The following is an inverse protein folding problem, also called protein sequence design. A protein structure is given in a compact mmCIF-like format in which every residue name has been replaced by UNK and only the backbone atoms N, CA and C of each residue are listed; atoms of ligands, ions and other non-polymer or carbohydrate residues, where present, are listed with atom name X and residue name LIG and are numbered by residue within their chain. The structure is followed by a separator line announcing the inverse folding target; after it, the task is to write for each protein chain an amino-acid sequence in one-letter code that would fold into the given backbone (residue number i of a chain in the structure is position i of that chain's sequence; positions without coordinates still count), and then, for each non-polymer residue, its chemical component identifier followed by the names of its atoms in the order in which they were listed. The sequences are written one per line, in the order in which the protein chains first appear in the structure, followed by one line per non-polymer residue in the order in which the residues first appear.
data_IF_246723069872
#
_entry.id   IF_246723069872
#
_cell.length_a   1.000
_cell.length_b   1.000
_cell.length_c   1.000
_cell.angle_alpha   90.00
_cell.angle_beta   90.00
_cell.angle_gamma   90.00
#
_symmetry.space_group_name_H-M   'P 1'
#
loop_
_entity.id
_entity.type
_entity.pdbx_description
1 polymer ?
#
# COMPACT_ATOMS: atom_id res chain seq x y z
N UNK A 1 20.65 -1.46 15.39
CA UNK A 1 20.34 -2.17 14.37
C UNK A 1 19.21 -3.02 14.56
N UNK A 2 18.57 -4.11 14.28
CA UNK A 2 17.64 -5.13 14.58
C UNK A 2 17.99 -6.16 13.54
N UNK A 3 18.05 -7.58 14.20
CA UNK A 3 18.17 -9.32 13.55
C UNK A 3 17.06 -9.02 12.81
N UNK A 4 15.41 -8.98 13.06
CA UNK A 4 14.56 -8.98 12.05
C UNK A 4 15.35 -8.51 10.91
N UNK A 5 15.36 -7.14 10.90
CA UNK A 5 15.42 -6.57 9.80
C UNK A 5 16.66 -6.74 8.40
N UNK A 6 18.03 -7.51 9.77
CA UNK A 6 18.79 -8.46 9.43
C UNK A 6 18.45 -9.13 8.40
N UNK A 7 17.65 -10.19 8.64
CA UNK A 7 17.14 -11.60 8.49
C UNK A 7 16.06 -11.44 7.21
N UNK A 8 15.24 -10.59 7.43
CA UNK A 8 14.27 -10.25 6.10
C UNK A 8 15.36 -9.67 4.91
N UNK A 9 16.36 -8.74 4.80
CA UNK A 9 17.01 -8.56 4.12
C UNK A 9 17.74 -9.21 3.18
N UNK A 10 18.48 -10.40 3.95
CA UNK A 10 19.26 -11.79 3.79
C UNK A 10 18.07 -12.22 2.93
N UNK A 11 16.82 -12.26 3.18
CA UNK A 11 16.19 -13.01 2.67
C UNK A 11 15.78 -12.91 0.67
N UNK A 12 16.93 -13.35 0.38
CA UNK A 12 16.61 -12.97 -1.55
C UNK A 12 15.50 -13.26 -1.98
N UNK A 13 14.68 -13.85 -1.86
CA UNK A 13 13.10 -13.58 -2.67
C UNK A 13 12.44 -13.22 -1.68
N UNK A 14 10.87 -12.56 -2.36
CA UNK A 14 10.08 -11.88 -2.48
C UNK A 14 9.20 -12.46 -1.73
N UNK A 15 9.45 -12.84 -0.57
CA UNK A 15 8.40 -13.29 0.91
C UNK A 15 7.83 -12.00 0.56
N UNK A 16 6.34 -12.33 0.92
CA UNK A 16 5.76 -11.21 1.74
C UNK A 16 6.37 -11.21 3.01
N UNK A 17 6.21 -9.48 3.38
CA UNK A 17 7.20 -8.95 4.71
C UNK A 17 6.16 -9.86 5.79
N UNK A 18 4.77 -10.01 5.64
CA UNK A 18 3.27 -10.83 6.29
C UNK A 18 3.82 -11.72 6.70
N UNK A 19 4.02 -12.92 5.74
CA UNK A 19 4.48 -13.79 6.08
C UNK A 19 5.85 -14.18 7.09
N UNK A 20 6.92 -13.33 6.88
CA UNK A 20 7.68 -13.22 7.55
C UNK A 20 7.87 -12.74 8.95
N UNK A 21 6.97 -11.91 9.28
CA UNK A 21 6.71 -11.42 10.71
C UNK A 21 5.50 -12.73 11.60
N UNK A 22 4.53 -13.10 10.18
CA UNK A 22 3.71 -14.59 10.74
C UNK A 22 4.67 -15.49 11.56
N UNK A 23 5.85 -15.84 11.11
CA UNK A 23 6.49 -16.84 11.43
C UNK A 23 7.18 -16.42 12.61
N UNK A 24 7.68 -15.46 12.86
CA UNK A 24 8.28 -14.95 14.16
C UNK A 24 7.42 -14.83 15.20
N UNK A 25 6.27 -13.92 14.78
CA UNK A 25 4.98 -14.03 16.04
C UNK A 25 4.84 -15.74 16.31
N UNK A 26 4.13 -16.28 15.42
CA UNK A 26 3.95 -17.86 15.84
C UNK A 26 4.91 -18.59 16.67
N UNK A 27 6.79 -18.12 16.43
CA UNK A 27 7.52 -19.00 17.11
C UNK A 27 7.55 -18.16 18.69
N UNK A 28 7.57 -17.34 18.06
CA UNK A 28 7.56 -16.59 19.69
C UNK A 28 6.39 -16.66 20.86
N UNK A 29 5.24 -17.13 20.42
CA UNK A 29 4.24 -17.16 21.19
C UNK A 29 4.48 -18.84 21.40
N UNK A 30 4.98 -19.64 20.68
CA UNK A 30 4.91 -20.92 20.85
C UNK A 30 5.80 -20.95 22.02
N UNK A 31 6.78 -20.58 22.58
CA UNK A 31 7.65 -20.05 23.40
C UNK A 31 7.26 -19.35 24.58
N UNK A 32 6.58 -18.66 24.46
CA UNK A 32 5.66 -17.75 25.35
C UNK A 32 4.28 -18.02 25.36
N UNK A 33 3.70 -19.17 25.52
CA UNK A 33 2.69 -19.48 26.00
C UNK A 33 1.71 -18.61 26.76
N UNK A 34 2.07 -18.21 27.70
CA UNK A 34 1.45 -17.11 28.84
C UNK A 34 0.86 -15.69 28.30
N UNK A 35 2.08 -15.23 27.27
CA UNK A 35 1.73 -14.22 26.42
C UNK A 35 0.98 -14.17 25.35
N UNK A 36 0.64 -15.34 24.84
CA UNK A 36 -0.30 -15.40 24.04
C UNK A 36 -1.84 -16.03 24.77
N UNK A 37 -1.90 -16.66 25.49
CA UNK A 37 -3.02 -16.32 27.00
C UNK A 37 -3.54 -15.43 27.38
N UNK A 38 -2.78 -14.61 28.30
CA UNK A 38 -2.52 -13.59 28.86
C UNK A 38 -3.24 -12.42 27.36
N UNK A 39 -2.33 -12.16 26.11
CA UNK A 39 -3.34 -11.44 25.14
C UNK A 39 -4.44 -11.93 24.64
N UNK A 40 -4.70 -13.36 24.48
CA UNK A 40 -6.24 -13.98 24.10
C UNK A 40 -7.28 -13.18 25.33
N UNK A 41 -6.94 -13.43 26.44
CA UNK A 41 -7.84 -13.02 27.64
C UNK A 41 -8.31 -11.27 27.83
N UNK A 42 -6.71 -10.87 27.51
CA UNK A 42 -7.09 -9.17 27.40
C UNK A 42 -8.16 -8.78 26.52
N UNK A 43 -8.63 -8.74 25.30
CA UNK A 43 -9.20 -8.81 24.52
C UNK A 43 -10.53 -9.66 24.66
N UNK A 44 -10.74 -10.11 25.92
CA UNK A 44 -11.79 -11.58 25.69
C UNK A 44 -12.31 -12.67 24.74
N UNK A 45 -11.20 -12.92 24.12
CA UNK A 45 -11.16 -14.01 22.86
C UNK A 45 -11.41 -15.15 23.54
N UNK A 46 -10.50 -15.75 24.92
CA UNK A 46 -11.28 -16.74 25.43
C UNK A 46 -11.35 -16.26 26.72
N UNK A 47 -12.06 -16.80 27.42
CA UNK A 47 -12.20 -16.94 29.23
C UNK A 47 -11.68 -18.24 30.27
N UNK A 48 -11.42 -19.05 29.45
CA UNK A 48 -10.55 -21.01 30.01
C UNK A 48 -9.15 -20.16 30.33
N UNK A 49 -9.29 -20.78 31.73
CA UNK A 49 -7.49 -20.74 32.44
C UNK A 49 -6.43 -22.00 31.60
N UNK A 50 -7.46 -23.09 31.57
CA UNK A 50 -7.29 -24.66 31.60
C UNK A 50 -6.98 -25.03 30.66
N UNK A 51 -6.04 -24.41 29.53
CA UNK A 51 -5.64 -24.93 28.69
C UNK A 51 -4.29 -26.07 29.01
N UNK A 52 -4.22 -27.34 28.60
CA UNK A 52 -2.83 -28.21 28.93
C UNK A 52 -2.31 -28.30 27.45
N UNK A 53 -2.71 -27.97 27.05
CA UNK A 53 -2.01 -28.29 25.50
C UNK A 53 -2.56 -26.83 24.61
N UNK A 54 -1.08 -26.46 23.91
CA UNK A 54 -1.28 -25.18 23.44
C UNK A 54 -0.22 -26.04 21.64
N UNK A 55 -0.85 -25.36 20.94
CA UNK A 55 0.02 -25.90 19.40
C UNK A 55 -0.52 -24.74 18.40
N UNK A 56 0.85 -24.21 17.94
CA UNK A 56 0.53 -23.05 16.89
C UNK A 56 1.15 -23.92 15.64
N UNK A 57 0.38 -23.11 14.66
CA UNK A 57 1.00 -23.82 13.57
C UNK A 57 0.74 -22.74 12.30
N UNK A 58 1.42 -22.00 11.60
CA UNK A 58 1.81 -21.22 10.29
C UNK A 58 1.83 -22.06 9.33
N UNK A 59 0.80 -20.99 7.99
CA UNK A 59 1.02 -20.90 6.46
C UNK A 59 0.17 -22.60 6.15
N UNK A 60 -0.55 -23.16 6.96
CA UNK A 60 -1.26 -24.15 6.72
C UNK A 60 -2.79 -24.23 5.98
N UNK A 61 -2.43 -25.17 5.12
CA UNK A 61 -3.54 -25.25 3.92
C UNK A 61 -4.18 -25.83 4.27
N UNK A 62 -5.75 -25.52 4.28
CA UNK A 62 -7.03 -26.00 4.12
C UNK A 62 -7.53 -26.47 2.99
N UNK A 63 -8.45 -27.86 2.63
CA UNK A 63 -8.73 -27.46 1.19
C UNK A 63 -10.55 -26.56 1.40
N UNK A 64 -10.54 -26.50 0.24
CA UNK A 64 -11.65 -25.62 0.12
C UNK A 64 -13.38 -26.20 0.30
N UNK A 65 -13.71 -25.79 0.69
CA UNK A 65 -15.23 -26.18 0.59
C UNK A 65 -15.90 -26.31 -0.90
N UNK A 66 -17.32 -26.99 -1.23
CA UNK A 66 -17.82 -27.04 -2.49
C UNK A 66 -17.93 -26.00 -3.09
N UNK A 67 -17.96 -25.19 -2.20
CA UNK A 67 -18.65 -23.76 -2.95
C UNK A 67 -17.12 -22.60 -3.08
N UNK A 68 -16.23 -23.37 -2.77
CA UNK A 68 -14.88 -22.62 -2.91
C UNK A 68 -14.04 -22.59 -4.14
N UNK A 69 -13.44 -21.78 -4.78
CA UNK A 69 -12.83 -22.28 -6.09
C UNK A 69 -11.45 -22.41 -6.36
N UNK A 70 -10.59 -22.18 -4.51
CA UNK A 70 -9.43 -22.67 -4.55
C UNK A 70 -9.71 -23.06 -2.95
N UNK A 71 -8.59 -24.00 -2.92
CA UNK A 71 -7.74 -23.60 -1.41
C UNK A 71 -7.66 -22.85 -0.63
N UNK A 72 -7.57 -22.51 0.67
CA UNK A 72 -7.42 -21.99 1.49
C UNK A 72 -5.58 -21.80 2.69
N UNK A 73 -5.26 -20.89 2.73
CA UNK A 73 -3.96 -21.03 3.30
C UNK A 73 -3.95 -19.91 4.47
N UNK A 74 -3.82 -20.49 5.49
CA UNK A 74 -4.25 -19.61 7.18
C UNK A 74 -2.83 -19.02 6.99
N UNK A 75 -2.57 -18.00 8.12
CA UNK A 75 -1.10 -17.18 8.59
C UNK A 75 -1.20 -18.15 9.14
N UNK A 76 -1.87 -18.04 10.92
CA UNK A 76 -1.42 -18.64 12.17
C UNK A 76 -2.76 -19.56 12.83
N UNK A 77 -2.60 -20.81 12.81
CA UNK A 77 -3.68 -21.72 13.16
C UNK A 77 -3.16 -21.89 14.66
N UNK A 78 -3.86 -21.74 15.90
CA UNK A 78 -3.84 -21.88 17.12
C UNK A 78 -4.61 -23.08 17.62
N UNK A 79 -4.34 -23.86 18.23
CA UNK A 79 -5.33 -25.25 18.88
C UNK A 79 -4.96 -25.19 20.43
N UNK A 80 -5.80 -24.48 21.15
CA UNK A 80 -6.03 -24.61 22.85
C UNK A 80 -6.73 -25.61 23.02
N UNK A 81 -6.00 -26.66 23.97
CA UNK A 81 -6.56 -28.27 24.60
C UNK A 81 -6.73 -27.91 25.66
N UNK A 82 -7.90 -28.19 26.38
CA UNK A 82 -8.20 -29.29 28.07
C UNK A 82 -8.23 -30.51 28.29
N UNK A 83 -7.95 -31.21 27.45
CA UNK A 83 -7.85 -32.83 27.27
C UNK A 83 -9.32 -33.10 27.25
N UNK A 84 -10.20 -32.53 27.27
CA UNK A 84 -11.89 -32.76 27.01
C UNK A 84 -12.55 -32.03 25.74
N UNK A 85 -11.66 -30.84 25.14
CA UNK A 85 -12.22 -30.23 24.32
C UNK A 85 -11.06 -29.31 23.98
N UNK A 86 -11.08 -29.05 22.57
CA UNK A 86 -9.90 -28.49 22.02
C UNK A 86 -10.98 -26.73 21.30
N UNK A 87 -10.00 -25.77 21.42
CA UNK A 87 -10.90 -24.53 20.92
C UNK A 87 -9.58 -24.19 19.44
N UNK A 88 -10.19 -23.45 18.53
CA UNK A 88 -9.17 -23.42 17.37
C UNK A 88 -9.32 -22.05 16.99
N UNK A 89 -8.11 -21.07 16.81
CA UNK A 89 -8.26 -19.85 16.48
C UNK A 89 -7.93 -19.61 15.11
N UNK A 90 -8.72 -19.35 14.23
CA UNK A 90 -7.93 -19.14 12.91
C UNK A 90 -7.06 -16.99 12.86
N UNK A 91 -5.74 -17.12 12.77
CA UNK A 91 -5.71 -15.57 13.02
C UNK A 91 -5.40 -15.68 10.97
N UNK A 92 -5.62 -14.64 10.48
CA UNK A 92 -5.32 -13.54 9.52
C UNK A 92 -5.02 -12.50 9.35
N UNK A 93 -3.30 -12.63 9.52
CA UNK A 93 -2.55 -11.41 9.49
C UNK A 93 -2.30 -10.17 8.38
N UNK A 94 -2.44 -9.10 8.89
CA UNK A 94 -2.15 -7.90 7.28
C UNK A 94 -1.40 -6.88 7.98
N UNK A 95 -0.55 -6.93 7.23
CA UNK A 95 0.92 -5.66 7.12
C UNK A 95 0.58 -4.09 6.64
N UNK A 96 0.79 -5.09 5.03
CA UNK A 96 0.46 -3.74 4.02
C UNK A 96 -0.66 -4.29 3.39
N UNK A 97 -1.28 -4.98 2.84
CA UNK A 97 -2.42 -5.28 1.59
C UNK A 97 -3.86 -5.37 2.62
N UNK A 98 -4.84 -5.07 2.09
CA UNK A 98 -6.55 -5.20 2.49
C UNK A 98 -6.63 -6.55 2.06
N UNK A 99 -7.71 -7.24 2.81
CA UNK A 99 -8.41 -8.35 2.51
C UNK A 99 -9.00 -8.18 1.35
N UNK A 100 -8.43 -8.60 0.12
CA UNK A 100 -8.49 -8.86 -1.85
C UNK A 100 -9.57 -9.73 -1.74
N UNK A 101 -9.47 -10.51 -1.23
CA UNK A 101 -10.35 -11.88 -1.75
C UNK A 101 -11.49 -12.57 -0.95
N UNK A 102 -12.08 -12.13 -0.56
CA UNK A 102 -13.44 -12.77 0.84
C UNK A 102 -12.53 -13.54 1.28
N UNK A 103 -10.75 -14.01 1.75
CA UNK A 103 -10.46 -14.79 2.49
C UNK A 103 -10.61 -15.06 4.02
N UNK A 104 -11.28 -14.25 4.45
CA UNK A 104 -12.19 -14.19 5.64
C UNK A 104 -13.44 -14.98 6.06
N UNK A 105 -14.23 -14.47 4.79
CA UNK A 105 -15.97 -15.16 4.63
C UNK A 105 -15.28 -17.08 4.77
N UNK A 106 -14.44 -17.20 3.83
CA UNK A 106 -13.36 -18.85 2.85
C UNK A 106 -13.47 -19.49 4.52
N UNK A 107 -12.55 -18.78 5.39
CA UNK A 107 -11.88 -19.08 6.98
C UNK A 107 -13.05 -19.36 7.82
N UNK A 108 -13.59 -18.62 7.90
CA UNK A 108 -15.22 -18.55 9.13
C UNK A 108 -16.01 -19.85 8.61
N UNK A 109 -15.91 -20.51 7.28
CA UNK A 109 -16.56 -21.78 6.59
C UNK A 109 -15.69 -22.42 6.89
N UNK A 110 -14.63 -22.82 6.73
CA UNK A 110 -13.81 -23.69 6.91
C UNK A 110 -13.59 -24.23 8.14
N UNK A 111 -13.36 -22.86 9.60
CA UNK A 111 -13.95 -23.05 10.57
C UNK A 111 -14.64 -23.64 11.41
N UNK A 112 -16.12 -23.26 10.63
CA UNK A 112 -17.23 -23.98 10.96
C UNK A 112 -17.64 -25.38 10.59
N UNK A 113 -16.71 -25.94 10.09
CA UNK A 113 -16.85 -26.75 9.15
C UNK A 113 -16.00 -27.76 10.03
N UNK A 114 -14.48 -27.40 10.69
CA UNK A 114 -14.18 -28.45 11.59
C UNK A 114 -14.92 -29.08 12.38
N UNK A 115 -14.37 -30.21 12.80
CA UNK A 115 -14.88 -31.52 13.75
C UNK A 115 -14.38 -31.54 15.01
N UNK A 116 -15.45 -31.63 15.94
CA UNK A 116 -14.88 -31.54 17.03
C UNK A 116 -14.47 -30.47 17.99
N UNK A 117 -14.46 -29.39 17.55
CA UNK A 117 -14.43 -27.98 18.14
C UNK A 117 -15.42 -27.46 19.08
N UNK A 118 -14.74 -27.06 20.42
CA UNK A 118 -15.53 -26.34 21.12
C UNK A 118 -15.81 -24.89 21.26
N UNK A 119 -14.63 -24.19 21.03
CA UNK A 119 -14.95 -22.78 20.51
C UNK A 119 -14.41 -22.41 19.03
N UNK A 120 -14.82 -21.71 18.46
CA UNK A 120 -14.40 -21.40 16.80
C UNK A 120 -14.36 -20.40 16.56
N UNK A 121 -13.18 -19.82 16.79
CA UNK A 121 -12.75 -18.43 17.12
C UNK A 121 -11.58 -17.48 15.20
N UNK A 122 -11.94 -16.94 14.82
CA UNK A 122 -11.35 -16.11 13.81
C UNK A 122 -10.98 -14.85 14.50
N UNK A 123 -9.66 -14.26 13.96
CA UNK A 123 -9.03 -13.04 14.14
C UNK A 123 -8.59 -12.64 13.20
N UNK A 124 -8.87 -11.26 12.66
CA UNK A 124 -8.32 -10.54 11.87
C UNK A 124 -7.28 -9.61 12.36
N UNK A 125 -6.22 -9.10 12.22
CA UNK A 125 -5.40 -8.18 12.62
C UNK A 125 -4.40 -7.60 11.52
N UNK A 126 -4.96 -6.43 11.35
CA UNK A 126 -4.22 -5.47 10.79
C UNK A 126 -2.89 -4.28 11.32
N UNK A 127 -2.53 -3.80 10.46
CA UNK A 127 -1.34 -2.78 10.78
C UNK A 127 -2.42 -1.53 10.75
N UNK A 128 -3.32 -0.99 9.28
CA UNK A 128 -4.12 -0.11 9.21
C UNK A 128 -5.15 -0.41 9.50
N UNK A 129 -6.45 0.75 9.15
CA UNK A 129 -7.42 0.62 10.03
C UNK A 129 -8.37 -0.09 8.20
N UNK A 130 -8.97 -0.81 8.64
CA UNK A 130 -9.78 -1.79 7.47
C UNK A 130 -10.90 -2.55 8.62
N UNK A 131 -12.02 -1.28 8.44
CA UNK A 131 -12.79 -2.20 9.29
C UNK A 131 -13.25 -3.56 8.55
N UNK A 132 -13.83 -4.78 8.74
CA UNK A 132 -14.63 -5.97 8.71
C UNK A 132 -15.80 -5.99 8.93
N UNK A 133 -16.99 -4.74 9.24
CA UNK A 133 -18.01 -5.31 9.90
C UNK A 133 -19.09 -6.33 9.20
N UNK A 134 -18.72 -6.49 7.72
CA UNK A 134 -19.42 -7.35 6.76
C UNK A 134 -19.36 -8.83 7.32
N UNK A 135 -18.12 -9.19 8.08
CA UNK A 135 -17.78 -10.45 8.36
C UNK A 135 -18.20 -10.66 9.49
N UNK A 136 -18.75 -9.93 10.39
CA UNK A 136 -19.18 -10.40 12.05
C UNK A 136 -20.61 -10.88 12.00
N UNK A 137 -21.79 -10.69 11.07
CA UNK A 137 -22.64 -11.03 11.15
C UNK A 137 -23.04 -12.48 10.14
N UNK A 138 -22.54 -12.73 9.05
CA UNK A 138 -22.17 -14.21 8.23
C UNK A 138 -21.48 -15.29 9.45
N UNK A 139 -20.10 -14.40 9.91
CA UNK A 139 -19.33 -15.92 10.96
C UNK A 139 -20.53 -16.33 11.70
N UNK A 140 -20.95 -15.27 12.23
CA UNK A 140 -21.96 -15.93 13.78
C UNK A 140 -23.09 -16.16 13.27
N UNK A 141 -24.03 -16.02 12.04
CA UNK A 141 -24.82 -17.20 11.82
C UNK A 141 -24.71 -18.57 10.72
N UNK A 142 -23.31 -18.88 10.77
CA UNK A 142 -23.10 -20.12 10.44
C UNK A 142 -22.99 -21.33 11.44
N UNK A 143 -23.53 -22.87 11.43
CA UNK A 143 -23.69 -23.79 12.09
C UNK A 143 -22.73 -24.76 11.74
N UNK A 144 -21.68 -25.01 13.23
CA UNK A 144 -21.43 -24.41 14.11
C UNK A 144 -21.34 -22.96 13.97
N UNK A 145 -21.29 -21.42 14.83
CA UNK A 145 -20.89 -20.63 14.71
C UNK A 145 -19.66 -20.04 14.94
N UNK A 146 -19.07 -19.04 14.63
CA UNK A 146 -17.23 -18.46 14.44
C UNK A 146 -17.69 -17.29 14.94
N UNK A 147 -17.14 -17.22 16.20
CA UNK A 147 -16.89 -15.74 16.73
C UNK A 147 -15.85 -14.83 16.19
N UNK A 148 -15.81 -14.13 15.08
CA UNK A 148 -15.05 -12.98 14.97
C UNK A 148 -14.71 -11.61 15.80
N UNK A 149 -13.08 -11.77 15.70
CA UNK A 149 -12.57 -10.37 16.15
C UNK A 149 -11.93 -9.47 14.97
N UNK A 150 -11.36 -8.78 15.39
CA UNK A 150 -11.11 -7.62 14.56
C UNK A 150 -10.13 -6.66 15.21
N UNK A 151 -8.88 -7.26 15.18
CA UNK A 151 -8.12 -6.45 16.11
C UNK A 151 -6.64 -5.77 15.29
N UNK A 152 -5.97 -5.04 16.03
CA UNK A 152 -4.81 -3.81 15.30
C UNK A 152 -3.67 -4.88 15.97
N UNK A 153 -2.53 -4.39 15.07
CA UNK A 153 -1.05 -4.92 15.45
C UNK A 153 -0.80 -3.91 16.74
N UNK A 154 -1.14 -2.88 16.37
CA UNK A 154 -0.69 -1.98 17.65
C UNK A 154 -1.22 -1.93 19.15
N UNK A 155 -1.98 -2.77 19.21
CA UNK A 155 -3.07 -3.44 20.22
C UNK A 155 -2.37 -4.65 20.72
N UNK A 156 -1.33 -5.62 19.87
CA UNK A 156 -0.32 -6.51 20.30
C UNK A 156 1.22 -5.93 20.22
N UNK A 157 1.30 -4.85 20.07
CA UNK A 157 2.51 -3.76 20.34
C UNK A 157 2.23 -3.66 22.06
N UNK A 158 1.23 -2.75 22.11
CA UNK A 158 1.18 -2.04 23.49
C UNK A 158 0.92 -3.53 24.83
N UNK A 159 0.66 -4.72 24.28
CA UNK A 159 0.79 -5.88 25.31
C UNK A 159 1.92 -6.42 25.38
N UNK A 160 2.74 -6.27 24.34
CA UNK A 160 4.18 -7.07 24.40
C UNK A 160 5.04 -6.14 25.09
N UNK A 161 5.00 -5.02 25.37
CA UNK A 161 5.55 -3.43 25.79
C UNK A 161 5.90 -4.03 27.11
N UNK A 162 4.99 -4.70 27.53
CA UNK A 162 5.31 -5.15 29.32
C UNK A 162 6.51 -6.46 29.14
N UNK A 163 6.45 -6.92 28.42
CA UNK A 163 7.68 -8.34 28.29
C UNK A 163 8.79 -7.62 27.87
N UNK A 164 8.85 -6.15 27.54
CA UNK A 164 10.26 -5.75 26.89
C UNK A 164 11.90 -6.48 27.48
N UNK A 165 11.84 -6.95 28.54
CA UNK A 165 13.16 -7.39 28.94
C UNK A 165 13.46 -8.94 28.33
N UNK A 166 12.28 -9.58 27.60
CA UNK A 166 12.56 -10.81 26.69
C UNK A 166 13.32 -10.04 25.43
N UNK A 167 14.31 -10.90 25.09
CA UNK A 167 15.45 -10.58 23.85
C UNK A 167 14.68 -10.63 22.55
N UNK A 168 13.79 -11.71 22.35
CA UNK A 168 12.51 -11.90 21.35
C UNK A 168 11.74 -10.97 21.03
N UNK A 169 10.92 -10.70 22.28
CA UNK A 169 9.77 -9.77 22.41
C UNK A 169 10.98 -7.88 21.99
N UNK A 170 11.76 -7.64 22.30
CA UNK A 170 12.71 -6.40 21.68
C UNK A 170 12.48 -6.71 20.23
N UNK A 171 13.30 -7.53 19.88
CA UNK A 171 13.11 -7.40 18.21
C UNK A 171 12.27 -7.49 17.82
N UNK A 172 11.03 -8.14 17.94
CA UNK A 172 9.79 -8.11 17.81
C UNK A 172 8.78 -6.62 17.80
N UNK A 173 9.25 -5.92 18.76
CA UNK A 173 9.23 -4.77 18.95
C UNK A 173 9.98 -3.70 18.09
N UNK A 174 11.23 -4.19 18.09
CA UNK A 174 11.64 -2.67 17.19
C UNK A 174 11.14 -3.04 15.70
N UNK A 175 11.03 -4.62 15.25
CA UNK A 175 10.45 -4.55 13.66
C UNK A 175 9.07 -3.74 13.59
N UNK A 176 8.20 -4.14 14.70
CA UNK A 176 6.90 -3.65 14.72
C UNK A 176 7.16 -1.42 14.36
N UNK A 177 8.10 -1.39 15.32
CA UNK A 177 8.62 0.26 15.35
C UNK A 177 8.83 0.77 14.01
N UNK A 178 9.56 0.00 13.59
CA UNK A 178 10.16 -0.19 11.75
C UNK A 178 9.02 -0.12 10.65
N UNK A 179 8.08 -0.81 10.71
CA UNK A 179 6.97 -1.11 9.83
C UNK A 179 5.48 -0.35 10.17
N UNK A 180 5.58 0.68 11.06
CA UNK A 180 4.12 1.33 11.53
C UNK A 180 3.25 0.62 12.34
N UNK A 181 3.61 -0.36 12.94
CA UNK A 181 2.44 -1.15 13.64
C UNK A 181 2.66 -1.08 15.04
N UNK A 182 3.21 -0.13 15.40
CA UNK A 182 3.69 0.56 16.89
C UNK A 182 2.64 1.52 17.37
N UNK A 183 2.15 2.47 16.22
CA UNK A 183 0.92 3.81 15.78
C UNK A 183 -0.46 3.63 16.93
N UNK A 184 -0.07 4.60 17.94
CA UNK A 184 -1.84 4.63 18.95
C UNK A 184 -2.41 5.20 18.17
N UNK A 185 -3.52 4.81 18.88
CA UNK A 185 -5.03 5.36 18.29
C UNK A 185 -5.07 6.74 18.92
N UNK A 186 -3.76 7.44 19.36
CA UNK A 186 -3.54 8.99 19.87
C UNK A 186 -3.48 9.92 18.90
N UNK A 187 -3.60 11.00 18.50
CA UNK A 187 -3.00 12.18 17.49
C UNK A 187 -1.85 12.56 18.65
N UNK A 188 -0.44 12.34 17.96
CA UNK A 188 0.93 13.15 18.11
C UNK A 188 0.69 14.56 17.96
N UNK A 189 1.50 15.26 18.66
CA UNK A 189 2.01 17.08 17.86
C UNK A 189 2.16 16.82 16.62
N UNK A 190 2.70 15.91 16.03
CA UNK A 190 3.01 15.73 14.72
C UNK A 190 2.09 15.79 13.64
N UNK A 191 1.03 15.03 14.46
CA UNK A 191 -0.18 14.46 13.32
C UNK A 191 -1.04 16.23 13.55
N UNK A 192 -1.05 16.60 14.89
CA UNK A 192 -1.78 18.40 15.05
C UNK A 192 -1.10 19.25 13.99
N UNK A 193 0.24 18.87 14.25
CA UNK A 193 0.85 19.82 13.20
C UNK A 193 0.32 19.50 11.66
N UNK A 194 0.97 18.12 11.22
CA UNK A 194 0.59 17.96 9.94
C UNK A 194 -0.82 18.08 9.56
N UNK A 195 -2.31 18.45 10.28
CA UNK A 195 -3.92 18.43 9.92
C UNK A 195 -2.90 20.16 9.84
N UNK A 196 -3.09 20.87 10.44
CA UNK A 196 -3.33 22.37 10.40
C UNK A 196 -2.33 23.06 9.49
N UNK A 197 -1.19 22.35 8.79
CA UNK A 197 -0.43 22.79 8.03
C UNK A 197 -0.98 22.07 6.62
N UNK A 198 -1.76 21.06 6.27
CA UNK A 198 -2.12 20.48 5.26
C UNK A 198 -2.30 21.35 3.85
N UNK A 199 -3.61 22.09 4.87
CA UNK A 199 -3.96 23.04 3.28
C UNK A 199 -2.66 24.22 2.96
N UNK A 200 -1.77 24.56 3.84
CA UNK A 200 -0.90 25.60 3.24
C UNK A 200 0.23 25.01 2.53
N UNK A 201 0.63 23.48 2.38
CA UNK A 201 0.68 22.97 1.89
C UNK A 201 0.90 22.65 0.77
N UNK A 202 -0.59 22.15 0.80
CA UNK A 202 -1.10 21.66 -0.84
C UNK A 202 -0.93 22.98 -1.44
N UNK A 203 -1.59 23.69 -1.25
CA UNK A 203 -1.43 25.66 -1.60
C UNK A 203 -0.21 25.92 -2.32
N UNK A 204 0.83 25.63 -1.60
CA UNK A 204 2.08 25.78 -2.23
C UNK A 204 2.55 24.76 -3.12
N UNK A 205 1.80 23.48 -3.46
CA UNK A 205 2.25 22.54 -4.38
C UNK A 205 1.55 22.96 -5.63
N UNK A 206 0.42 23.21 -4.96
CA UNK A 206 -0.49 23.93 -6.21
C UNK A 206 -0.13 25.15 -7.02
N UNK A 207 0.36 26.23 -6.09
CA UNK A 207 0.79 27.16 -6.47
C UNK A 207 1.84 27.05 -7.22
N UNK A 208 3.27 26.20 -7.73
CA UNK A 208 4.37 25.73 -8.52
C UNK A 208 3.73 24.88 -9.40
N UNK A 209 2.72 24.39 -9.68
CA UNK A 209 1.73 23.89 -11.14
C UNK A 209 0.75 25.01 -11.18
N UNK A 210 1.09 26.16 -11.20
CA UNK A 210 -0.17 27.46 -11.72
C UNK A 210 -0.37 27.10 -13.12
N UNK A 211 -1.17 28.12 -13.57
CA UNK A 211 -1.53 28.32 -14.72
C UNK A 211 -0.30 28.46 -16.44
N UNK A 212 0.60 29.36 -15.49
CA UNK A 212 1.97 29.71 -16.48
C UNK A 212 2.40 28.09 -16.66
N UNK A 213 2.48 27.59 -15.66
CA UNK A 213 3.39 25.92 -16.16
C UNK A 213 2.22 25.18 -16.78
N UNK A 214 1.00 24.87 -16.32
CA UNK A 214 0.14 24.29 -16.93
C UNK A 214 0.32 24.68 -18.49
N UNK A 215 0.06 25.77 -18.69
CA UNK A 215 0.01 26.40 -20.05
C UNK A 215 1.55 26.16 -21.21
N UNK A 216 2.71 25.95 -20.40
CA UNK A 216 3.58 25.61 -21.20
C UNK A 216 3.62 24.26 -21.57
N UNK A 217 3.04 23.19 -20.61
CA UNK A 217 2.90 21.79 -20.65
C UNK A 217 1.74 21.77 -21.55
N UNK A 218 0.58 22.40 -21.31
CA UNK A 218 -0.29 22.33 -22.78
C UNK A 218 0.42 22.34 -24.21
N UNK A 219 1.18 23.95 -24.27
CA UNK A 219 2.35 24.29 -25.75
C UNK A 219 3.09 22.78 -26.03
N UNK A 220 3.04 22.23 -25.09
CA UNK A 220 4.38 21.15 -25.67
C UNK A 220 3.84 19.96 -25.78
N UNK A 221 2.29 19.70 -25.34
CA UNK A 221 2.26 18.11 -24.88
C UNK A 221 0.69 17.89 -25.63
N UNK A 222 -0.18 19.30 -25.95
CA UNK A 222 -0.99 19.18 -26.31
C UNK A 222 -2.88 19.07 -25.33
N UNK A 223 -2.46 18.99 -23.94
CA UNK A 223 -3.67 18.85 -22.95
C UNK A 223 -2.95 19.01 -21.24
N UNK A 224 -3.99 19.22 -21.16
CA UNK A 224 -3.61 18.68 -19.04
C UNK A 224 -5.07 18.28 -18.78
N UNK A 225 -5.04 16.86 -18.15
CA UNK A 225 -6.70 16.22 -17.95
C UNK A 225 -7.17 17.46 -17.02
N UNK A 226 -8.47 17.63 -16.65
CA UNK A 226 -9.17 18.41 -15.43
C UNK A 226 -8.95 17.77 -14.65
N UNK A 227 -8.89 18.27 -13.13
CA UNK A 227 -8.53 17.33 -11.82
C UNK A 227 -7.39 16.67 -11.69
N UNK A 228 -6.11 16.50 -12.75
CA UNK A 228 -4.64 15.79 -12.59
C UNK A 228 -4.45 16.10 -11.78
N UNK A 229 -4.45 16.71 -10.98
CA UNK A 229 -3.44 17.13 -9.91
C UNK A 229 -4.55 17.22 -8.68
N UNK A 230 -4.52 16.01 -8.34
CA UNK A 230 -5.73 15.48 -7.18
C UNK A 230 -5.29 14.79 -5.92
N UNK A 231 -5.34 14.83 -4.61
CA UNK A 231 -5.59 14.44 -3.41
C UNK A 231 -5.72 12.97 -3.65
N UNK A 232 -6.31 12.17 -4.63
CA UNK A 232 -6.83 10.72 -4.88
C UNK A 232 -5.91 10.05 -5.44
N UNK A 233 -4.76 11.09 -6.38
CA UNK A 233 -3.48 10.48 -6.75
C UNK A 233 -2.52 10.91 -5.59
N UNK A 234 -2.18 11.84 -4.61
CA UNK A 234 -1.18 11.15 -3.38
C UNK A 234 -1.51 10.21 -2.70
N UNK A 235 -2.80 9.83 -2.73
CA UNK A 235 -3.59 9.00 -1.48
C UNK A 235 -2.79 7.32 -2.17
N UNK A 236 -3.39 7.61 -3.35
CA UNK A 236 -3.13 5.82 -3.94
C UNK A 236 -1.85 5.65 -4.99
N UNK A 237 -1.46 6.72 -5.47
CA UNK A 237 -0.11 6.69 -6.46
C UNK A 237 1.21 7.38 -6.12
N UNK A 238 0.85 7.91 -4.87
CA UNK A 238 2.07 8.73 -3.97
C UNK A 238 2.28 9.90 -4.59
N UNK A 239 1.86 10.66 -5.53
CA UNK A 239 2.35 11.56 -6.43
C UNK A 239 1.15 12.57 -6.60
N UNK A 240 1.28 13.60 -6.65
CA UNK A 240 0.54 15.32 -7.24
C UNK A 240 1.05 15.93 -8.15
N UNK A 241 0.40 15.70 -9.71
CA UNK A 241 0.77 15.72 -10.94
C UNK A 241 -0.16 16.22 -11.99
N UNK A 242 0.55 17.19 -12.93
CA UNK A 242 -0.47 16.93 -13.93
C UNK A 242 -0.11 16.19 -15.15
N UNK A 243 -0.55 15.85 -15.87
CA UNK A 243 -0.71 14.76 -16.97
C UNK A 243 -1.50 14.60 -18.26
N UNK A 244 -0.97 14.57 -19.18
CA UNK A 244 -1.52 14.03 -20.39
C UNK A 244 -1.29 12.82 -20.99
N UNK A 245 -2.03 11.75 -21.93
CA UNK A 245 -1.95 10.66 -22.89
C UNK A 245 -1.61 11.02 -23.98
N UNK A 246 -0.53 10.08 -24.89
CA UNK A 246 0.01 10.07 -26.17
C UNK A 246 -0.42 9.11 -26.86
N UNK A 247 -1.56 8.14 -26.54
CA UNK A 247 -2.53 7.51 -27.22
C UNK A 247 -3.58 7.44 -27.11
N UNK A 248 -4.64 7.11 -28.22
CA UNK A 248 -6.06 7.36 -27.74
C UNK A 248 -6.53 5.87 -26.44
N UNK A 249 -5.81 5.00 -26.37
CA UNK A 249 -6.06 4.52 -25.03
C UNK A 249 -5.46 5.19 -23.85
N UNK A 250 -6.17 5.10 -23.20
CA UNK A 250 -5.97 6.31 -21.99
C UNK A 250 -4.84 5.55 -21.21
N UNK A 251 -4.08 4.56 -21.04
CA UNK A 251 -3.15 4.09 -20.57
C UNK A 251 -2.25 3.40 -21.21
N UNK A 252 -1.91 3.73 -22.71
CA UNK A 252 -1.10 3.53 -23.58
C UNK A 252 0.70 3.72 -23.04
N UNK A 253 0.56 5.32 -23.46
CA UNK A 253 1.65 6.05 -23.31
C UNK A 253 1.06 7.19 -22.65
N UNK A 254 1.97 8.07 -21.71
CA UNK A 254 1.76 9.24 -21.28
C UNK A 254 2.60 10.00 -20.78
N UNK A 255 2.50 11.14 -19.94
CA UNK A 255 3.63 11.86 -19.05
C UNK A 255 3.26 12.66 -18.04
N UNK A 256 3.80 12.80 -17.36
CA UNK A 256 2.86 13.73 -15.67
C UNK A 256 4.39 14.69 -15.61
N UNK A 257 3.74 15.82 -14.77
CA UNK A 257 4.73 16.61 -14.49
C UNK A 257 4.31 17.37 -12.79
N UNK A 258 4.98 16.93 -11.91
CA UNK A 258 4.98 17.34 -10.66
C UNK A 258 5.81 16.47 -9.29
N UNK A 259 4.89 16.14 -8.53
CA UNK A 259 5.94 15.94 -7.24
C UNK A 259 5.27 14.42 -7.08
N UNK A 260 6.25 13.86 -6.79
CA UNK A 260 6.87 12.17 -6.77
C UNK A 260 7.06 11.61 -4.99
N UNK A 261 6.68 10.88 -4.66
CA UNK A 261 7.09 10.19 -3.55
C UNK A 261 6.94 10.50 -2.00
N UNK A 262 5.65 11.15 -2.42
CA UNK A 262 4.88 12.08 -1.32
C UNK A 262 4.64 11.10 -0.25
N UNK A 263 4.68 9.67 -0.24
CA UNK A 263 4.50 9.25 1.18
C UNK A 263 5.44 7.97 1.55
N UNK A 264 6.92 8.49 1.80
CA UNK A 264 8.00 8.21 1.57
C UNK A 264 8.11 6.76 3.28
N UNK A 265 8.31 5.29 2.72
CA UNK A 265 8.83 4.47 3.75
C UNK A 265 9.58 4.87 4.96
N UNK A 266 10.14 6.28 4.53
CA UNK A 266 11.44 6.92 5.98
C UNK A 266 10.93 8.27 5.54
N UNK A 267 10.97 8.99 6.75
CA UNK A 267 10.36 10.08 7.11
C UNK A 267 11.56 11.40 6.84
N UNK A 268 12.68 10.64 6.55
CA UNK A 268 14.10 11.50 5.87
C UNK A 268 14.11 11.22 4.53
N UNK A 269 13.47 10.37 3.97
CA UNK A 269 13.45 10.76 2.58
C UNK A 269 12.55 11.76 2.00
N UNK A 270 13.03 12.70 0.89
CA UNK A 270 12.47 13.72 0.34
C UNK A 270 11.95 13.62 -0.76
N UNK A 271 10.73 14.24 -1.25
CA UNK A 271 10.23 13.39 -2.30
C UNK A 271 10.82 14.22 -3.65
N UNK A 272 10.61 13.45 -5.18
CA UNK A 272 10.81 14.03 -5.87
C UNK A 272 10.24 14.83 -6.46
N UNK A 273 10.66 16.00 -7.82
CA UNK A 273 10.39 17.24 -8.56
C UNK A 273 10.19 16.72 -9.68
N UNK A 274 9.48 17.05 -10.68
CA UNK A 274 10.21 16.80 -12.37
C UNK A 274 8.62 16.33 -13.45
N UNK A 275 9.49 15.86 -14.29
CA UNK A 275 8.46 15.12 -15.62
C UNK A 275 9.07 13.82 -15.50
N UNK A 276 7.91 12.70 -16.02
CA UNK A 276 8.21 11.57 -16.63
C UNK A 276 7.34 11.07 -17.78
N UNK A 277 7.79 10.36 -18.39
CA UNK A 277 7.11 9.23 -19.90
C UNK A 277 6.98 8.19 -19.42
N UNK A 278 5.75 7.34 -19.32
CA UNK A 278 5.98 6.10 -19.10
C UNK A 278 4.84 5.54 -20.49
N UNK A 279 5.35 3.82 -20.63
CA UNK A 279 4.62 3.43 -21.70
C UNK A 279 3.85 1.86 -20.86
N UNK A 280 2.90 1.76 -20.95
CA UNK A 280 2.39 0.12 -20.22
C UNK A 280 3.03 -0.88 -21.21
N UNK A 281 3.35 -1.98 -20.18
CA UNK A 281 3.42 -3.48 -20.80
C UNK A 281 2.49 -4.08 -21.90
N UNK A 282 1.57 -3.47 -22.18
CA UNK A 282 0.37 -3.83 -23.41
C UNK A 282 0.57 -3.02 -24.27
N UNK A 283 1.09 -1.80 -24.41
CA UNK A 283 1.16 -1.34 -25.64
C UNK A 283 1.98 -1.28 -26.79
N UNK A 284 1.62 -1.88 -28.15
CA UNK A 284 1.95 -2.95 -29.01
C UNK A 284 3.36 -1.87 -29.64
N UNK A 285 3.43 -0.48 -29.52
CA UNK A 285 4.93 -0.04 -29.78
C UNK A 285 5.69 0.28 -28.46
N UNK A 286 5.20 -0.52 -27.27
CA UNK A 286 6.50 -0.51 -26.21
C UNK A 286 7.43 -0.96 -26.51
N UNK A 287 8.05 -1.70 -27.28
CA UNK A 287 9.42 -2.12 -27.98
C UNK A 287 10.20 -0.78 -28.35
N UNK A 288 9.71 -0.30 -29.44
CA UNK A 288 10.08 0.91 -29.69
C UNK A 288 10.23 2.05 -28.77
N UNK A 289 9.28 2.73 -27.85
CA UNK A 289 9.25 3.30 -27.01
C UNK A 289 10.49 3.08 -25.65
N UNK A 290 10.72 1.81 -25.81
CA UNK A 290 12.02 1.49 -24.85
C UNK A 290 13.13 1.32 -25.68
N UNK A 291 13.58 0.89 -26.47
CA UNK A 291 14.52 1.87 -27.26
C UNK A 291 14.98 3.14 -27.21
N UNK A 292 14.25 3.84 -28.10
CA UNK A 292 14.13 5.33 -27.39
C UNK A 292 14.75 5.68 -26.07
N UNK A 293 13.68 5.43 -25.19
CA UNK A 293 14.22 5.33 -23.60
C UNK A 293 15.28 4.90 -23.51
N UNK A 294 16.53 4.01 -23.72
CA UNK A 294 17.44 3.37 -23.88
C UNK A 294 18.46 4.33 -24.23
N UNK A 295 18.14 4.70 -25.23
CA UNK A 295 18.84 5.62 -26.01
C UNK A 295 19.10 7.28 -25.51
N UNK A 296 18.32 7.71 -24.70
CA UNK A 296 18.43 9.00 -23.77
C UNK A 296 19.36 8.94 -23.00
N UNK A 297 18.60 7.50 -21.85
CA UNK A 297 19.40 7.15 -20.73
C UNK A 297 21.10 6.67 -20.95
N UNK A 298 21.49 6.55 -22.17
CA UNK A 298 22.88 6.03 -22.62
C UNK A 298 23.82 7.50 -23.20
N UNK A 299 22.72 8.54 -23.43
CA UNK A 299 23.56 9.85 -24.00
C UNK A 299 23.27 10.80 -22.87
N UNK A 300 22.37 10.81 -21.72
CA UNK A 300 22.11 11.76 -21.21
C UNK A 300 22.24 10.98 -19.84
N UNK A 301 22.60 9.78 -19.19
CA UNK A 301 22.74 9.15 -18.07
C UNK A 301 22.64 9.68 -16.55
N UNK A 302 22.97 11.26 -16.53
CA UNK A 302 22.90 12.07 -15.57
C UNK A 302 22.13 12.71 -15.34
N UNK A 303 21.07 13.04 -16.82
CA UNK A 303 20.06 14.20 -16.65
C UNK A 303 18.41 12.93 -16.42
N UNK A 304 18.70 11.44 -16.66
CA UNK A 304 17.59 11.09 -17.18
C UNK A 304 18.01 9.54 -15.96
N UNK A 305 16.88 9.18 -15.18
CA UNK A 305 16.76 8.06 -14.52
C UNK A 305 15.32 7.37 -15.29
N UNK A 306 16.20 5.66 -15.50
CA UNK A 306 15.23 4.80 -16.22
C UNK A 306 14.61 4.11 -14.78
N UNK A 307 13.50 3.71 -15.24
CA UNK A 307 12.33 3.01 -14.27
C UNK A 307 11.53 2.05 -14.86
N UNK A 308 12.09 0.56 -14.40
CA UNK A 308 11.57 -1.06 -14.90
C UNK A 308 12.00 -1.05 -16.72
N UNK A 309 12.69 -0.52 -17.40
CA UNK A 309 12.77 -0.74 -18.91
C UNK A 309 13.15 -2.11 -18.87
N UNK A 310 13.32 -3.26 -18.09
CA UNK A 310 13.55 -4.39 -18.85
C UNK A 310 12.52 -5.51 -17.75
N UNK A 311 11.71 -4.51 -17.50
CA UNK A 311 10.96 -5.73 -15.94
C UNK A 311 9.03 -5.92 -16.73
N UNK A 312 8.91 -7.16 -17.10
CA UNK A 312 7.56 -7.09 -17.69
C UNK A 312 6.98 -7.97 -15.78
N UNK A 313 5.48 -7.72 -15.67
CA UNK A 313 4.28 -6.76 -16.78
C UNK A 313 4.17 -4.96 -16.62
N UNK A 314 5.31 -4.94 -15.67
CA UNK A 314 5.76 -3.71 -15.45
C UNK A 314 5.52 -2.46 -16.59
N UNK A 315 4.74 -1.32 -15.88
CA UNK A 315 5.05 0.22 -16.59
C UNK A 315 6.45 0.02 -16.77
N UNK A 316 7.12 0.73 -17.43
CA UNK A 316 8.51 1.59 -18.15
C UNK A 316 8.41 2.93 -18.27
N UNK A 317 9.20 3.47 -17.73
CA UNK A 317 9.40 4.84 -18.03
C UNK A 317 10.68 5.48 -17.70
N UNK A 318 11.19 6.94 -18.02
CA UNK A 318 12.20 7.71 -17.45
C UNK A 318 12.12 8.84 -17.15
N UNK A 319 12.30 9.15 -16.11
CA UNK A 319 12.14 10.54 -15.44
C UNK A 319 13.36 11.69 -15.64
N UNK A 320 12.97 12.90 -15.56
CA UNK A 320 13.97 14.00 -15.63
C UNK A 320 13.53 14.80 -14.21
N UNK A 321 14.42 14.37 -12.86
CA UNK A 321 13.82 15.04 -11.94
C UNK A 321 15.20 15.68 -10.87
N UNK A 322 14.42 16.16 -9.73
CA UNK A 322 15.39 16.19 -9.02
C UNK A 322 14.86 16.05 -7.41
N UNK A 323 15.81 15.92 -6.48
CA UNK A 323 15.38 16.16 -4.85
C UNK A 323 14.21 17.65 -5.06
N UNK A 324 13.27 16.89 -3.73
CA UNK A 324 13.17 18.95 -3.18
C UNK A 324 14.02 19.31 -2.29
N UNK A 325 15.01 18.01 -1.50
CA UNK A 325 16.22 19.00 -0.74
C UNK A 325 16.51 19.77 -1.25
N UNK A 326 17.46 19.58 -2.89
CA UNK A 326 18.02 20.63 -3.79
C UNK A 326 17.38 22.13 -3.86
N UNK A 327 15.73 21.80 -3.79
CA UNK A 327 15.13 23.50 -4.13
C UNK A 327 15.68 24.56 -2.17
N UNK A 328 15.52 23.46 -0.90
CA UNK A 328 15.73 23.62 -0.08
C UNK A 328 16.21 25.14 0.23
N UNK A 329 17.64 25.41 -0.15
CA UNK A 329 18.71 26.71 -0.01
C UNK A 329 18.32 27.77 -0.93
N UNK A 330 17.24 27.63 -1.56
CA UNK A 330 16.72 28.71 -2.58
C UNK A 330 16.04 30.08 -1.88
N UNK A 331 15.85 30.86 -1.77
CA UNK A 331 15.04 32.12 -1.28
C UNK A 331 13.64 31.91 -0.99
N UNK A 332 13.38 31.55 -2.82
CA UNK A 332 11.63 31.42 -3.40
C UNK A 332 11.75 30.06 -3.94
N UNK A 333 11.42 29.44 -2.42
CA UNK A 333 11.18 27.86 -2.88
C UNK A 333 10.16 27.98 -4.86
N UNK A 334 8.84 28.85 -4.25
CA UNK A 334 7.91 28.57 -5.81
C UNK A 334 8.57 28.75 -7.10
N UNK A 335 8.89 30.29 -6.63
CA UNK A 335 9.79 30.30 -8.11
C UNK A 335 10.60 29.40 -9.03
N UNK A 336 11.98 28.93 -7.53
CA UNK A 336 12.68 27.98 -8.49
C UNK A 336 11.82 26.63 -8.61
N UNK A 337 10.75 26.22 -8.24
CA UNK A 337 10.33 25.09 -8.43
C UNK A 337 9.37 24.95 -10.03
N UNK A 338 8.97 26.43 -10.15
CA UNK A 338 8.42 26.71 -11.53
C UNK A 338 9.24 26.62 -12.27
N UNK A 339 10.45 27.49 -12.50
CA UNK A 339 11.58 27.03 -13.26
C UNK A 339 12.03 26.25 -13.44
N UNK A 340 11.90 25.30 -12.44
CA UNK A 340 12.66 23.55 -13.17
C UNK A 340 11.31 22.87 -13.36
N UNK A 341 10.43 23.11 -13.32
CA UNK A 341 9.22 22.58 -14.30
C UNK A 341 9.04 22.99 -15.57
N UNK A 342 9.19 23.76 -16.23
CA UNK A 342 9.48 24.61 -17.17
C UNK A 342 10.64 24.55 -17.79
N UNK A 343 11.94 24.26 -17.52
CA UNK A 343 13.24 23.44 -17.94
C UNK A 343 12.68 21.40 -17.80
N UNK A 344 11.67 21.43 -17.16
CA UNK A 344 11.67 19.73 -17.52
C UNK A 344 10.63 19.75 -18.86
N UNK A 345 9.84 20.60 -18.85
CA UNK A 345 8.81 20.39 -20.28
C UNK A 345 9.39 20.75 -21.37
N UNK A 346 10.51 21.67 -21.67
CA UNK A 346 11.53 21.94 -22.60
C UNK A 346 12.48 20.55 -22.94
N UNK A 347 13.15 20.12 -21.86
CA UNK A 347 13.99 19.10 -21.95
C UNK A 347 13.24 17.97 -22.26
N UNK A 348 12.24 17.56 -21.66
CA UNK A 348 11.33 16.48 -22.76
C UNK A 348 11.10 16.68 -23.84
N UNK A 349 10.17 18.31 -24.28
CA UNK A 349 10.16 18.16 -25.82
C UNK A 349 11.31 17.84 -26.73
N UNK A 350 12.28 18.64 -26.17
CA UNK A 350 14.01 18.33 -27.02
C UNK A 350 14.04 16.52 -27.04
N UNK A 351 14.19 16.47 -26.31
CA UNK A 351 13.71 14.48 -26.29
C UNK A 351 13.32 14.16 -27.13
N UNK A 352 11.54 14.23 -27.31
CA UNK A 352 10.66 14.15 -28.09
C UNK A 352 11.15 14.15 -29.42
N UNK A 353 11.40 15.24 -29.71
CA UNK A 353 11.67 15.32 -31.41
C UNK A 353 13.32 14.88 -31.57
N UNK A 354 14.11 14.59 -31.08
CA UNK A 354 15.47 14.08 -31.50
C UNK A 354 15.52 12.24 -31.42
N UNK A 355 14.12 11.44 -30.45
CA UNK A 355 14.43 10.54 -30.01
C UNK A 355 13.32 9.67 -30.71
N UNK A 356 11.88 10.77 -30.70
CA UNK A 356 10.86 9.62 -31.16
C UNK A 356 10.19 10.28 -32.40
N UNK A 357 10.19 8.96 -33.44
CA UNK A 357 9.77 9.07 -34.92
C UNK A 357 8.73 9.02 -35.09
N UNK A 358 7.46 9.47 -33.91
CA UNK A 358 6.32 9.22 -34.12
C UNK A 358 5.30 11.09 -33.34
N UNK A 359 4.63 11.33 -34.17
CA UNK A 359 3.92 13.43 -33.41
C UNK A 359 3.25 12.34 -32.03
N UNK A 360 3.70 13.02 -31.23
CA UNK A 360 2.89 13.32 -29.68
C UNK A 360 2.00 14.68 -29.65
N UNK A 361 0.78 14.36 -29.94
CA UNK A 361 -0.08 15.04 -29.83
C UNK A 361 -1.07 14.16 -28.88
N UNK A 362 -0.90 15.25 -27.72
CA UNK A 362 -2.18 14.67 -26.42
C UNK A 362 -3.45 15.27 -27.41
N UNK A 363 -4.68 14.43 -26.39
CA UNK A 363 -5.82 14.23 -27.05
C UNK A 363 -6.09 15.73 -26.36
N UNK A 364 -6.69 15.97 -27.77
CA UNK A 364 -7.34 18.00 -27.56
C UNK A 364 -8.28 16.79 -27.06
N UNK A 365 -9.01 17.23 -25.21
CA UNK A 365 -10.58 17.09 -24.79
C UNK A 365 -10.70 18.38 -25.02
N UNK A 366 -11.53 18.74 -26.45
CA UNK A 366 -12.72 19.10 -26.74
C UNK A 366 -13.53 18.42 -25.73
N UNK A 367 -14.27 19.27 -25.07
CA UNK A 367 -15.53 19.34 -24.24
C UNK A 367 -16.34 18.04 -24.33
N UNK A 368 -15.90 17.08 -23.36
CA UNK A 368 -17.01 15.94 -22.44
C UNK A 368 -18.01 16.95 -22.20
N UNK A 369 -18.93 17.00 -22.33
CA UNK A 369 -20.22 17.35 -21.89
C UNK A 369 -20.87 16.67 -21.02
N UNK A 370 -21.52 17.55 -20.00
CA UNK A 370 -21.73 16.50 -18.43
C UNK A 370 -22.58 15.35 -18.33
N UNK A 371 -22.49 14.39 -19.43
CA UNK A 371 -23.62 13.94 -19.44
C UNK A 371 -23.14 11.98 -19.30
N UNK A 372 -21.82 11.90 -18.48
CA UNK A 372 -21.02 10.84 -18.49
C UNK A 372 -20.91 11.28 -16.89
N UNK A 373 -21.71 11.88 -16.30
CA UNK A 373 -21.79 12.06 -14.30
C UNK A 373 -22.90 11.08 -13.77
N UNK A 374 -23.51 10.08 -14.66
CA UNK A 374 -24.59 9.78 -14.02
C UNK A 374 -24.28 8.16 -13.65
N UNK A 375 -23.18 7.47 -14.17
CA UNK A 375 -22.87 6.11 -13.55
C UNK A 375 -21.87 5.33 -12.58
N UNK A 376 -21.63 6.72 -11.81
CA UNK A 376 -20.78 6.60 -10.83
C UNK A 376 -20.95 6.86 -9.14
N UNK A 377 -22.52 7.05 -9.28
CA UNK A 377 -22.64 8.07 -7.96
C UNK A 377 -24.40 7.47 -7.35
N UNK A 378 -24.32 6.03 -8.09
CA UNK A 378 -25.82 5.46 -7.47
C UNK A 378 -25.49 4.06 -6.86
N UNK A 379 -24.91 4.41 -5.38
CA UNK A 379 -25.38 3.30 -4.40
C UNK A 379 -26.83 3.93 -3.87
N UNK A 380 -27.77 2.88 -4.50
CA UNK A 380 -29.00 3.73 -3.34
C UNK A 380 -29.05 3.66 -1.85
N UNK A 381 -29.32 4.49 -1.50
CA UNK A 381 -29.60 4.81 -0.32
C UNK A 381 -30.90 4.41 -0.17
N UNK A 382 -31.73 3.24 0.52
CA UNK A 382 -32.78 2.99 1.20
C UNK A 382 -32.74 2.15 2.74
N UNK A 383 -32.87 2.92 3.48
CA UNK A 383 -33.02 2.28 4.58
C UNK A 383 -34.91 2.08 4.72
N UNK A 384 -35.09 1.34 5.01
CA UNK A 384 -36.55 0.57 5.43
C UNK A 384 -36.02 -0.67 5.86
#
# INVERSE_FOLDING_TARGET
MSLFTNLLNLHSASKPREDFFTEIVAYFLSLNNDILIGWLKHHSIISDDNYSSIKISTQQEHKGLENHTEDSRLDIEVELSNGFSTDVIFIESKIGANDGNNSLKKYAEILSNLPNIRHRILIYITRDYDPKKEIKTPAFNLEPKVSFYQLRWHQFYARLQQYATDILAQEILMFMRRNGMSTTNQFSSLDLLTMVNFNKTLNLMESTLSEEVQHEFRLAFGGVIRGAASRTQWKWDERYIIYTHFSPSTWDLWCGLGYFGLNPSNLTDYPYLGIFLQVSSRFGQRPKIIESMQKIIYDKPNLWTPSNLKVLPAWSGIFYRKSLQDFLSEENHVSAIKLFFQESIKELKTVQEQYFDFPWKGVSIETVTETDKEDLDTLPSSIA
#
